data_IF_849871503262
#
_entry.id   IF_849871503262
#
_cell.length_a   1.000
_cell.length_b   1.000
_cell.length_c   1.000
_cell.angle_alpha   90.00
_cell.angle_beta   90.00
_cell.angle_gamma   90.00
#
_symmetry.space_group_name_H-M   'P 1'
#
loop_
_entity.id
_entity.type
_entity.pdbx_description
1 polymer ?
#
# COMPACT_ATOMS: atom_id res chain seq x y z
N UNK A 1 4.61 -64.12 9.27
CA UNK A 1 3.90 -62.67 9.09
C UNK A 1 4.79 -61.79 9.92
N UNK A 2 5.88 -61.38 8.95
CA UNK A 2 6.38 -60.01 9.10
C UNK A 2 7.03 -59.46 7.72
N UNK A 3 7.02 -58.27 7.74
CA UNK A 3 6.53 -57.53 6.71
C UNK A 3 5.52 -56.82 6.59
N UNK A 4 5.07 -55.75 6.77
CA UNK A 4 3.86 -54.85 6.42
C UNK A 4 3.66 -53.57 7.42
N UNK A 5 4.45 -54.07 8.59
CA UNK A 5 4.04 -53.13 9.81
C UNK A 5 5.57 -51.74 9.40
N UNK A 6 6.34 -51.82 8.62
CA UNK A 6 7.30 -50.58 8.51
C UNK A 6 6.70 -50.27 7.16
N UNK A 7 5.77 -50.56 6.06
CA UNK A 7 5.17 -49.56 5.34
C UNK A 7 4.66 -48.52 5.76
N UNK A 8 3.50 -48.96 6.58
CA UNK A 8 2.58 -48.22 7.61
C UNK A 8 3.09 -46.66 7.91
N UNK A 9 4.69 -46.87 8.45
CA UNK A 9 5.36 -45.82 8.91
C UNK A 9 5.65 -45.24 8.10
N UNK A 10 5.94 -45.63 6.46
CA UNK A 10 6.45 -44.76 5.62
C UNK A 10 5.87 -44.23 5.15
N UNK A 11 4.47 -44.27 4.87
CA UNK A 11 3.15 -44.04 4.40
C UNK A 11 2.69 -42.50 5.48
N UNK A 12 3.23 -42.54 6.60
CA UNK A 12 1.97 -41.66 7.48
C UNK A 12 3.33 -40.61 7.31
N UNK A 13 4.72 -40.66 7.16
CA UNK A 13 5.52 -39.29 7.34
C UNK A 13 5.36 -39.01 5.95
N UNK A 14 5.10 -39.33 4.85
CA UNK A 14 5.04 -38.75 3.52
C UNK A 14 3.47 -37.72 3.64
N UNK A 15 2.81 -37.86 4.50
CA UNK A 15 1.66 -37.11 5.00
C UNK A 15 1.77 -35.93 5.57
N UNK A 16 2.82 -35.70 6.09
CA UNK A 16 3.60 -34.57 7.16
C UNK A 16 4.65 -34.13 6.37
N UNK A 17 4.42 -33.88 5.00
CA UNK A 17 5.30 -32.65 4.16
C UNK A 17 4.37 -31.55 4.52
N UNK A 18 5.41 -30.27 5.20
CA UNK A 18 3.97 -29.14 5.52
C UNK A 18 4.11 -28.64 4.33
N UNK A 19 2.66 -28.40 3.53
CA UNK A 19 2.26 -27.02 2.91
C UNK A 19 2.26 -25.90 3.42
N UNK A 20 3.37 -25.55 3.93
CA UNK A 20 3.75 -23.89 3.98
C UNK A 20 4.73 -23.48 3.20
N UNK A 21 4.66 -23.52 2.24
CA UNK A 21 5.22 -22.32 1.37
C UNK A 21 3.89 -21.01 1.26
N UNK A 22 3.53 -20.39 2.59
CA UNK A 22 3.36 -18.93 2.47
C UNK A 22 3.86 -18.04 1.83
N UNK A 23 3.82 -18.11 0.61
CA UNK A 23 4.10 -16.62 -0.10
C UNK A 23 3.43 -15.30 0.98
N UNK A 24 4.63 -15.36 1.74
CA UNK A 24 4.34 -13.92 2.36
C UNK A 24 5.04 -12.87 1.78
N UNK A 25 3.70 -12.32 1.28
CA UNK A 25 3.70 -10.67 0.70
C UNK A 25 4.11 -9.73 1.43
N UNK A 26 5.10 -9.87 2.57
CA UNK A 26 5.72 -8.97 3.23
C UNK A 26 5.88 -7.74 2.34
N UNK A 27 5.01 -6.41 2.48
CA UNK A 27 5.22 -4.96 2.47
C UNK A 27 6.73 -4.68 2.31
N UNK A 28 7.71 -4.46 2.05
CA UNK A 28 8.95 -4.10 1.78
C UNK A 28 8.91 -2.84 3.01
N UNK A 29 9.03 -3.01 4.15
CA UNK A 29 9.45 -2.27 5.05
C UNK A 29 10.88 -0.80 4.89
N UNK A 30 10.16 -0.07 5.23
CA UNK A 30 11.31 1.36 4.81
C UNK A 30 11.59 1.34 3.83
N UNK A 31 10.72 0.96 2.57
CA UNK A 31 11.20 1.02 1.16
C UNK A 31 9.67 1.84 0.51
N UNK A 32 10.11 2.75 -0.62
CA UNK A 32 8.60 3.40 -0.85
C UNK A 32 8.62 2.75 -1.77
N UNK A 33 6.90 1.79 -1.69
CA UNK A 33 6.16 1.01 -3.03
C UNK A 33 5.13 1.85 -3.58
N UNK A 34 5.54 1.90 -4.88
CA UNK A 34 4.09 2.24 -5.93
C UNK A 34 2.60 1.94 -5.47
N UNK A 35 2.06 2.51 -5.11
CA UNK A 35 0.19 2.04 -4.60
C UNK A 35 -0.10 2.09 -6.29
N UNK A 36 -0.67 0.94 -6.49
CA UNK A 36 -1.33 0.89 -7.67
C UNK A 36 -2.97 1.08 -7.71
N UNK A 37 -3.36 1.21 -6.62
CA UNK A 37 -4.84 1.83 -6.48
C UNK A 37 -4.81 3.18 -6.26
N UNK A 38 -5.15 3.74 -6.70
CA UNK A 38 -5.08 5.64 -6.63
C UNK A 38 -6.36 5.90 -6.64
N UNK A 39 -7.55 4.95 -6.33
CA UNK A 39 -8.91 5.52 -6.08
C UNK A 39 -9.54 4.87 -5.08
N UNK A 40 -8.47 4.70 -4.24
CA UNK A 40 -8.98 4.03 -2.87
C UNK A 40 -9.25 6.12 -1.92
N UNK A 41 -10.15 5.71 -1.58
CA UNK A 41 -10.87 6.59 -0.19
C UNK A 41 -9.81 7.49 0.33
N UNK A 42 -9.18 6.97 0.86
CA UNK A 42 -7.89 7.18 2.03
C UNK A 42 -7.24 8.21 1.00
N UNK A 43 -6.11 7.64 0.45
CA UNK A 43 -5.40 8.35 0.01
C UNK A 43 -6.36 9.68 -0.88
N UNK A 44 -7.36 9.32 -1.82
CA UNK A 44 -8.26 10.94 -1.81
C UNK A 44 -8.60 11.64 -0.75
N UNK A 45 -8.55 11.19 0.57
CA UNK A 45 -9.00 12.14 1.62
C UNK A 45 -7.35 13.00 2.18
N UNK A 46 -6.27 11.68 1.84
CA UNK A 46 -4.63 12.69 1.98
C UNK A 46 -4.94 13.78 0.32
N UNK A 47 -4.94 13.65 -0.64
CA UNK A 47 -4.60 14.51 -1.53
C UNK A 47 -5.63 15.58 -2.00
N UNK A 48 -6.28 15.74 -0.76
CA UNK A 48 -7.42 17.08 -0.67
C UNK A 48 -7.10 17.83 0.25
N UNK A 49 -7.06 16.85 1.51
CA UNK A 49 -5.76 17.90 2.35
C UNK A 49 -4.53 18.38 2.24
N UNK A 50 -3.56 17.50 1.51
CA UNK A 50 -2.46 18.21 1.17
C UNK A 50 -3.03 19.23 0.00
N UNK A 51 -3.54 19.73 -0.81
CA UNK A 51 -4.07 20.79 -1.78
C UNK A 51 -4.41 21.81 -0.95
N UNK A 52 -5.59 21.35 0.33
CA UNK A 52 -6.09 22.44 1.17
C UNK A 52 -4.94 22.98 2.17
N UNK A 53 -4.27 22.59 2.81
CA UNK A 53 -2.38 22.94 3.62
C UNK A 53 -1.78 23.96 2.66
N UNK A 54 -1.59 23.62 0.93
CA UNK A 54 -0.63 24.43 0.38
C UNK A 54 -1.54 25.78 -0.34
N UNK A 55 -2.69 25.67 0.11
CA UNK A 55 -3.94 26.44 -0.47
C UNK A 55 -3.42 27.77 0.79
N UNK A 56 -3.48 26.68 2.31
CA UNK A 56 -3.41 27.56 3.09
C UNK A 56 -2.26 28.72 3.45
N UNK A 57 -1.01 27.83 3.25
CA UNK A 57 0.00 28.49 3.19
C UNK A 57 0.58 29.25 2.38
N UNK A 58 0.22 29.02 0.82
CA UNK A 58 0.18 29.56 -0.20
C UNK A 58 -0.54 30.91 -0.33
N UNK A 59 -1.42 30.84 0.27
CA UNK A 59 -2.46 31.64 -0.49
C UNK A 59 -3.11 31.60 -1.86
N UNK A 60 -3.16 30.41 -2.20
CA UNK A 60 -3.79 30.26 -3.59
C UNK A 60 -5.25 29.61 -3.89
N UNK A 61 -5.78 29.25 -4.72
CA UNK A 61 -7.14 28.34 -4.83
C UNK A 61 -7.19 27.11 -5.91
N UNK A 62 -6.11 26.37 -5.39
CA UNK A 62 -6.14 25.39 -6.31
C UNK A 62 -6.84 24.28 -6.14
N UNK A 63 -7.55 23.71 -6.84
CA UNK A 63 -8.50 22.66 -6.77
C UNK A 63 -7.94 21.20 -7.25
N UNK A 64 -8.72 20.18 -6.68
CA UNK A 64 -7.28 18.92 -6.76
C UNK A 64 -8.42 18.10 -8.42
N UNK A 65 -7.64 17.66 -9.34
CA UNK A 65 -8.19 16.88 -9.93
C UNK A 65 -7.90 15.58 -10.27
N UNK A 66 -6.78 15.28 -9.81
CA UNK A 66 -6.61 13.99 -9.65
C UNK A 66 -5.56 13.50 -9.19
N UNK A 67 -5.13 12.26 -8.58
CA UNK A 67 -3.69 11.31 -8.14
C UNK A 67 -3.07 10.98 -9.62
N UNK A 68 -2.18 11.20 -9.89
CA UNK A 68 -1.57 10.88 -11.20
C UNK A 68 -0.50 9.94 -10.47
N UNK A 69 0.54 9.66 -9.23
CA UNK A 69 1.31 8.55 -9.45
C UNK A 69 1.09 9.03 -7.32
N UNK A 70 1.11 7.48 -6.38
CA UNK A 70 1.48 7.54 -5.53
C UNK A 70 2.37 6.13 -5.00
N UNK A 71 2.98 6.88 -3.90
CA UNK A 71 4.22 5.86 -3.11
C UNK A 71 3.77 5.74 -1.29
N UNK A 72 3.57 4.62 -0.96
CA UNK A 72 3.56 5.02 0.42
C UNK A 72 5.22 3.68 0.94
N UNK A 73 5.26 4.08 2.37
CA UNK A 73 6.25 3.59 3.24
C UNK A 73 5.78 3.45 4.21
N UNK A 74 5.80 2.13 4.74
CA UNK A 74 5.41 1.37 6.48
C UNK A 74 6.56 1.05 6.83
N UNK A 75 6.83 2.07 8.16
CA UNK A 75 8.04 1.80 9.11
C UNK A 75 7.91 0.45 9.79
N UNK A 76 8.71 -0.22 10.01
CA UNK A 76 8.39 -1.48 10.91
C UNK A 76 8.11 -1.32 12.07
N UNK A 77 8.50 0.00 12.87
CA UNK A 77 8.51 0.18 14.13
C UNK A 77 7.70 1.44 14.60
N UNK A 78 7.09 1.94 13.39
CA UNK A 78 6.03 2.90 13.54
C UNK A 78 4.79 2.24 12.99
N UNK A 79 4.13 2.22 13.44
CA UNK A 79 2.24 2.41 13.32
C UNK A 79 2.20 3.08 12.26
N UNK A 80 2.88 4.08 11.38
CA UNK A 80 2.84 5.61 10.62
C UNK A 80 3.52 4.95 9.14
N UNK A 81 2.67 5.41 8.44
CA UNK A 81 2.11 5.07 6.95
C UNK A 81 2.73 6.42 6.30
N UNK A 82 3.85 6.98 5.87
CA UNK A 82 4.05 7.99 4.99
C UNK A 82 3.33 7.81 3.51
N UNK A 83 2.95 8.91 2.98
CA UNK A 83 2.55 8.60 1.64
C UNK A 83 3.10 10.41 0.91
N UNK A 84 3.67 9.49 -0.12
CA UNK A 84 4.18 10.91 -1.60
C UNK A 84 3.43 10.54 -2.65
N UNK A 85 2.31 11.69 -2.82
CA UNK A 85 1.52 12.04 -3.84
C UNK A 85 1.99 12.86 -5.00
N UNK A 86 1.81 12.41 -6.48
CA UNK A 86 1.95 13.44 -7.25
C UNK A 86 0.30 14.03 -7.68
N UNK A 87 0.22 15.14 -7.79
CA UNK A 87 -1.16 15.62 -7.57
C UNK A 87 -1.40 16.14 -9.24
N UNK A 88 -2.14 16.47 -9.85
CA UNK A 88 -2.80 17.13 -10.61
C UNK A 88 -3.93 18.06 -10.22
N UNK A 89 -3.65 19.46 -10.26
CA UNK A 89 -3.99 20.36 -9.72
C UNK A 89 -4.64 21.42 -10.82
N UNK A 90 -6.18 22.08 -10.69
CA UNK A 90 -6.50 23.20 -11.66
C UNK A 90 -6.15 24.80 -10.40
N UNK A 91 -5.87 25.24 -10.72
CA UNK A 91 -5.62 26.71 -10.62
C UNK A 91 -6.77 27.54 -10.56
N UNK A 92 -7.42 27.71 -9.69
CA UNK A 92 -8.83 28.57 -9.58
C UNK A 92 -8.64 29.73 -9.38
N UNK A 93 -7.50 30.10 -11.08
CA UNK A 93 -7.59 32.00 -11.23
C UNK A 93 -8.83 32.25 -11.12
N UNK A 94 -9.21 33.03 -10.07
CA UNK A 94 -10.21 34.19 -9.70
C UNK A 94 -10.47 34.65 -11.26
N UNK A 95 -11.41 34.34 -11.95
CA UNK A 95 -12.32 34.94 -12.93
C UNK A 95 -12.65 36.32 -11.79
N UNK A 96 -11.87 38.00 -12.03
CA UNK A 96 -11.59 38.88 -11.91
C UNK A 96 -12.78 39.34 -12.79
N UNK A 97 -14.10 39.62 -12.15
CA UNK A 97 -15.35 40.28 -12.98
C UNK A 97 -15.94 41.71 -11.75
#
# INVERSE_FOLDING_TARGET
MKSNFCFFFLSISLLFLPDLICADDEEPIGKWIPIKDLTDSYLQTIAVFAVGDINQQSKKTLTLNRILEGEKNTVRLATETHYRLLLAVKDGAQSER
#
